data_IF_555859968683
#
_entry.id   IF_555859968683
#
_cell.length_a   1.000
_cell.length_b   1.000
_cell.length_c   1.000
_cell.angle_alpha   90.00
_cell.angle_beta   90.00
_cell.angle_gamma   90.00
#
_symmetry.space_group_name_H-M   'P 1'
#
loop_
_entity.id
_entity.type
_entity.pdbx_description
1 polymer ?
#
# COMPACT_ATOMS: atom_id res chain seq x y z
N UNK A 1 -58.29 3.49 26.30
CA UNK A 1 -58.86 2.12 27.03
C UNK A 1 -57.83 1.47 26.57
N UNK A 2 -56.67 0.34 26.67
CA UNK A 2 -56.57 -1.08 26.29
C UNK A 2 -55.38 -0.83 25.42
N UNK A 3 -54.18 -1.91 25.70
CA UNK A 3 -53.48 -2.56 26.94
C UNK A 3 -52.00 -2.61 26.14
N UNK A 4 -51.57 -2.46 27.40
CA UNK A 4 -50.18 -3.05 27.12
C UNK A 4 -49.46 -4.09 26.83
N UNK A 5 -48.45 -4.81 26.46
CA UNK A 5 -47.77 -5.68 25.66
C UNK A 5 -46.51 -5.95 25.05
N UNK A 6 -45.83 -6.16 26.64
CA UNK A 6 -44.53 -5.69 26.84
C UNK A 6 -43.90 -7.51 26.35
N UNK A 7 -43.30 -7.83 25.42
CA UNK A 7 -42.65 -9.11 25.72
C UNK A 7 -41.27 -9.12 25.06
N UNK A 8 -40.33 -9.21 25.91
CA UNK A 8 -38.78 -9.33 25.93
C UNK A 8 -38.50 -10.40 25.70
N UNK A 9 -37.34 -10.16 23.95
CA UNK A 9 -36.68 -11.34 24.30
C UNK A 9 -35.61 -11.21 23.74
N UNK A 10 -34.72 -11.64 24.62
CA UNK A 10 -33.14 -11.47 24.31
C UNK A 10 -32.99 -12.54 23.96
N UNK A 11 -32.04 -12.73 23.19
CA UNK A 11 -31.56 -13.72 22.46
C UNK A 11 -29.61 -13.19 22.37
N UNK A 12 -29.23 -13.32 23.29
CA UNK A 12 -28.05 -13.24 23.39
C UNK A 12 -27.55 -14.60 22.94
N UNK A 13 -26.85 -14.92 21.15
CA UNK A 13 -25.94 -16.04 21.01
C UNK A 13 -24.40 -15.65 20.89
N UNK A 14 -24.26 -16.35 22.14
CA UNK A 14 -22.49 -16.39 22.45
C UNK A 14 -22.37 -17.76 21.29
N UNK A 15 -21.09 -17.31 20.08
CA UNK A 15 -20.32 -18.31 19.62
C UNK A 15 -19.28 -18.46 20.07
N UNK A 16 -18.15 -18.35 21.40
CA UNK A 16 -17.42 -18.63 21.35
C UNK A 16 -16.85 -20.02 20.30
N UNK A 17 -15.92 -20.20 19.20
CA UNK A 17 -15.30 -21.55 19.51
C UNK A 17 -14.09 -20.68 18.75
N UNK A 18 -12.88 -21.66 19.00
CA UNK A 18 -11.72 -22.02 18.09
C UNK A 18 -10.64 -20.65 17.89
N UNK A 19 -9.77 -20.64 18.80
CA UNK A 19 -8.15 -20.71 18.93
C UNK A 19 -7.94 -21.68 18.13
N UNK A 20 -6.97 -21.69 17.19
CA UNK A 20 -6.30 -22.44 16.31
C UNK A 20 -4.69 -21.98 16.16
N UNK A 21 -4.10 -22.34 16.96
CA UNK A 21 -2.55 -22.07 17.21
C UNK A 21 -1.91 -23.06 15.72
N UNK A 22 -1.70 -22.46 14.76
CA UNK A 22 -0.60 -23.07 13.45
C UNK A 22 0.66 -22.40 14.02
N UNK A 23 1.38 -23.19 14.60
CA UNK A 23 3.12 -22.96 14.38
C UNK A 23 3.32 -22.12 12.73
N UNK A 24 4.63 -22.01 12.41
CA UNK A 24 5.19 -20.82 11.12
C UNK A 24 5.38 -21.76 10.46
N UNK A 25 4.82 -22.02 9.10
CA UNK A 25 5.21 -22.35 7.55
C UNK A 25 5.58 -21.38 6.65
N UNK A 26 6.70 -21.43 5.82
CA UNK A 26 7.44 -20.63 5.21
C UNK A 26 6.21 -20.63 3.59
N UNK A 27 6.27 -19.26 2.81
CA UNK A 27 6.76 -19.45 1.48
C UNK A 27 6.09 -18.54 0.92
N UNK A 28 6.32 -17.43 0.67
CA UNK A 28 5.91 -16.30 0.03
C UNK A 28 6.04 -15.12 0.34
N UNK A 29 6.94 -13.87 -0.02
CA UNK A 29 7.29 -12.85 0.25
C UNK A 29 5.80 -11.85 0.05
N UNK A 30 5.02 -12.15 0.91
CA UNK A 30 4.00 -10.68 1.67
C UNK A 30 4.67 -9.61 1.82
N UNK A 31 5.33 -8.87 1.40
CA UNK A 31 5.65 -7.75 2.24
C UNK A 31 4.52 -6.87 2.78
N UNK A 32 3.89 -7.49 3.81
CA UNK A 32 3.56 -7.08 4.72
C UNK A 32 4.01 -5.80 5.36
N UNK A 33 4.49 -5.02 4.73
CA UNK A 33 5.56 -3.66 5.35
C UNK A 33 4.45 -3.22 6.65
N UNK A 34 4.45 -3.97 8.26
CA UNK A 34 4.63 -3.22 9.01
C UNK A 34 5.39 -2.56 9.60
N UNK A 35 5.88 -1.29 8.79
CA UNK A 35 6.34 -0.06 9.15
C UNK A 35 6.03 -0.12 10.84
N UNK A 36 6.74 0.09 11.54
CA UNK A 36 7.23 0.60 13.43
C UNK A 36 6.56 1.78 13.29
N UNK A 37 5.30 2.46 13.99
CA UNK A 37 4.66 3.69 13.77
C UNK A 37 6.14 4.61 14.06
N UNK A 38 6.57 5.30 12.92
CA UNK A 38 7.44 6.05 13.18
C UNK A 38 8.89 5.56 12.13
N UNK A 39 8.65 4.78 11.65
CA UNK A 39 9.85 4.60 10.61
C UNK A 39 9.68 4.93 9.26
N UNK A 40 10.90 5.20 8.65
CA UNK A 40 10.80 5.92 7.39
C UNK A 40 10.87 4.95 6.27
N UNK A 41 10.08 5.55 4.87
CA UNK A 41 10.61 4.50 4.08
C UNK A 41 11.46 4.91 3.40
N UNK A 42 11.95 3.84 2.74
CA UNK A 42 13.52 3.08 1.90
C UNK A 42 13.46 2.98 0.73
N UNK A 43 14.31 3.40 -0.21
CA UNK A 43 14.14 3.01 -1.43
C UNK A 43 14.04 1.52 -2.46
N UNK A 44 15.08 0.97 -1.07
CA UNK A 44 15.19 -0.65 -1.20
C UNK A 44 13.91 -1.42 -0.30
N UNK A 45 13.72 -0.69 0.79
CA UNK A 45 12.89 -1.43 1.60
C UNK A 45 11.31 -1.09 0.62
N UNK A 46 10.67 -0.44 0.37
CA UNK A 46 9.39 0.49 -0.12
C UNK A 46 9.25 0.54 -1.52
N UNK A 47 9.98 1.41 -2.05
CA UNK A 47 9.52 1.93 -3.62
C UNK A 47 10.01 1.17 -4.11
N UNK A 48 11.05 0.83 -4.41
CA UNK A 48 12.21 -0.17 -5.84
C UNK A 48 11.32 -1.18 -6.69
N UNK A 49 10.35 -1.97 -5.63
CA UNK A 49 9.24 -3.26 -6.29
C UNK A 49 8.38 -1.96 -6.90
N UNK A 50 7.93 -0.90 -6.87
CA UNK A 50 6.89 0.08 -7.51
C UNK A 50 7.92 0.16 -8.70
N UNK A 51 8.79 0.73 -9.18
CA UNK A 51 9.53 1.17 -10.01
C UNK A 51 9.80 -0.41 -10.97
N UNK A 52 10.63 -1.05 -10.36
CA UNK A 52 10.79 -2.38 -10.93
C UNK A 52 9.34 -2.85 -11.86
N UNK A 53 8.42 -3.04 -11.31
CA UNK A 53 7.10 -3.37 -11.61
C UNK A 53 6.06 -2.99 -12.69
N UNK A 54 6.30 -1.24 -12.62
CA UNK A 54 5.51 -0.37 -13.00
C UNK A 54 6.33 0.25 -13.88
N UNK A 55 7.53 0.42 -14.05
CA UNK A 55 8.16 1.38 -15.06
C UNK A 55 9.26 1.24 -15.55
N UNK A 56 9.96 0.37 -15.47
CA UNK A 56 11.64 0.50 -16.42
C UNK A 56 11.18 -0.36 -17.22
N UNK A 57 9.95 -1.49 -17.66
CA UNK A 57 9.88 -1.65 -19.29
C UNK A 57 9.88 -0.65 -20.31
N UNK A 58 9.18 0.65 -20.18
CA UNK A 58 9.53 1.85 -20.98
C UNK A 58 10.39 2.85 -20.03
N UNK A 59 10.62 2.82 -18.97
CA UNK A 59 11.61 4.04 -18.27
C UNK A 59 12.97 3.54 -17.74
N UNK A 60 13.99 2.92 -18.81
CA UNK A 60 15.29 2.21 -18.35
C UNK A 60 15.81 2.73 -17.34
N UNK A 61 15.68 4.23 -17.11
CA UNK A 61 16.57 5.09 -16.40
C UNK A 61 16.20 4.91 -14.88
N UNK A 62 14.70 4.57 -14.58
CA UNK A 62 14.25 4.32 -13.59
C UNK A 62 14.59 2.90 -13.01
N UNK A 63 15.50 1.95 -13.90
CA UNK A 63 16.22 1.37 -13.06
C UNK A 63 16.99 1.15 -11.96
N UNK A 64 17.77 2.78 -11.60
CA UNK A 64 18.42 3.09 -10.49
C UNK A 64 17.82 4.10 -9.81
N UNK A 65 18.39 3.63 -8.34
CA UNK A 65 17.59 4.51 -7.34
C UNK A 65 18.31 6.10 -7.98
N UNK A 66 19.11 6.65 -8.47
CA UNK A 66 19.75 7.64 -8.41
C UNK A 66 18.73 8.20 -9.65
N UNK A 67 18.41 7.40 -10.96
CA UNK A 67 17.42 7.93 -12.34
C UNK A 67 16.15 8.28 -11.36
N UNK A 68 15.51 6.82 -10.54
CA UNK A 68 14.53 7.62 -9.97
C UNK A 68 14.58 9.20 -9.07
N UNK A 69 14.95 8.84 -8.08
CA UNK A 69 15.38 10.35 -7.44
C UNK A 69 15.82 11.66 -8.17
N UNK A 70 16.27 11.82 -9.11
CA UNK A 70 16.47 12.76 -10.19
C UNK A 70 14.70 12.93 -10.96
N UNK A 71 14.17 12.11 -10.72
CA UNK A 71 12.71 12.31 -11.98
C UNK A 71 12.02 12.14 -10.54
N UNK A 72 11.66 12.34 -9.47
CA UNK A 72 10.88 12.10 -8.40
C UNK A 72 9.37 12.96 -8.41
N UNK A 73 9.49 14.12 -8.61
CA UNK A 73 8.89 15.51 -9.06
C UNK A 73 8.09 15.32 -10.15
N UNK A 74 9.01 14.19 -11.67
CA UNK A 74 7.95 14.67 -12.77
C UNK A 74 7.05 13.24 -12.73
N UNK A 75 8.12 12.02 -11.95
CA UNK A 75 7.46 10.57 -11.55
C UNK A 75 6.01 10.75 -10.74
N UNK A 76 6.19 11.80 -9.59
CA UNK A 76 4.69 11.88 -9.21
C UNK A 76 3.83 13.09 -9.57
N UNK A 77 4.40 14.03 -10.69
CA UNK A 77 3.25 14.44 -11.44
C UNK A 77 2.43 13.75 -12.30
N UNK A 78 2.90 12.56 -13.11
CA UNK A 78 2.97 11.71 -14.12
C UNK A 78 1.39 10.62 -13.64
N UNK A 79 2.00 9.59 -12.59
CA UNK A 79 1.47 8.61 -11.70
C UNK A 79 -0.02 9.36 -11.40
N UNK A 80 -0.38 10.59 -11.26
CA UNK A 80 -1.67 11.03 -10.19
C UNK A 80 -2.21 11.61 -11.09
N UNK A 81 -2.08 11.80 -12.30
CA UNK A 81 -3.27 12.00 -13.41
C UNK A 81 -4.47 11.10 -13.67
N UNK A 82 -5.49 11.59 -13.90
CA UNK A 82 -6.69 11.04 -14.54
C UNK A 82 -6.98 11.37 -15.51
N UNK A 83 -6.17 11.42 -16.15
CA UNK A 83 -5.82 11.85 -17.78
C UNK A 83 -4.69 11.85 -18.73
N UNK A 84 -4.52 12.71 -19.62
CA UNK A 84 -3.35 13.18 -20.49
C UNK A 84 -2.22 12.67 -20.38
N UNK A 85 -1.28 12.00 -20.51
CA UNK A 85 -0.27 11.75 -19.90
C UNK A 85 -0.48 10.83 -18.57
N UNK A 86 -1.42 10.46 -17.89
CA UNK A 86 -1.25 9.37 -16.62
C UNK A 86 -0.35 8.06 -17.13
N UNK A 87 0.09 7.78 -16.21
CA UNK A 87 1.23 6.66 -16.13
C UNK A 87 0.67 5.64 -15.01
N UNK A 88 0.88 4.12 -15.28
CA UNK A 88 1.22 3.90 -16.41
C UNK A 88 0.07 4.05 -17.75
N UNK A 89 0.59 3.65 -19.20
CA UNK A 89 0.14 3.86 -20.17
C UNK A 89 -1.28 2.71 -19.98
N UNK A 90 -1.25 1.52 -19.13
CA UNK A 90 -2.05 1.02 -18.93
C UNK A 90 -3.39 1.96 -18.12
N UNK A 91 -3.51 2.99 -17.26
CA UNK A 91 -4.20 3.42 -16.43
C UNK A 91 -3.43 4.08 -15.18
N UNK A 92 -4.57 4.79 -14.70
CA UNK A 92 -3.76 5.71 -13.04
C UNK A 92 -3.05 4.51 -12.58
N UNK A 93 -1.70 4.91 -11.69
CA UNK A 93 -1.11 4.07 -10.98
C UNK A 93 -2.34 3.80 -9.63
N UNK A 94 -2.54 2.79 -8.94
CA UNK A 94 -2.67 2.20 -7.73
C UNK A 94 -2.42 3.23 -7.01
N UNK A 95 -3.77 3.80 -5.54
CA UNK A 95 -3.56 4.62 -4.81
C UNK A 95 -2.32 4.58 -3.73
N UNK A 96 -2.51 3.05 -3.65
CA UNK A 96 -1.23 2.66 -2.46
C UNK A 96 0.12 2.80 -2.96
N UNK A 97 0.32 2.58 -4.17
CA UNK A 97 1.69 3.28 -4.73
C UNK A 97 1.93 4.15 -4.66
N UNK A 98 1.11 5.06 -5.19
CA UNK A 98 1.27 6.77 -5.18
C UNK A 98 1.54 7.22 -3.71
N UNK A 99 0.87 6.61 -2.66
CA UNK A 99 1.18 7.33 -1.40
C UNK A 99 2.34 6.59 -0.88
N UNK A 100 3.03 5.38 -0.92
CA UNK A 100 4.28 5.07 -0.92
C UNK A 100 5.52 5.84 -1.69
N UNK A 101 5.20 6.08 -2.45
CA UNK A 101 5.96 6.98 -3.34
C UNK A 101 5.91 8.51 -2.68
N UNK A 102 4.90 9.19 -2.40
CA UNK A 102 4.90 10.47 -1.74
C UNK A 102 5.23 10.19 -0.66
N UNK A 103 5.08 9.30 0.33
CA UNK A 103 5.81 9.32 1.77
C UNK A 103 6.94 8.82 1.50
N UNK A 104 7.99 7.98 0.67
CA UNK A 104 9.14 8.07 0.66
C UNK A 104 9.71 9.45 0.28
N UNK A 105 9.44 10.26 -0.61
CA UNK A 105 9.78 11.61 -0.83
C UNK A 105 9.62 12.54 0.11
N UNK A 106 8.34 12.60 1.02
CA UNK A 106 8.68 12.55 2.04
C UNK A 106 9.52 12.79 3.33
N UNK A 107 9.81 11.38 3.26
CA UNK A 107 10.70 11.27 4.29
C UNK A 107 12.32 11.30 3.86
N UNK A 108 12.38 11.91 2.40
CA UNK A 108 13.23 12.48 2.12
C UNK A 108 14.46 11.65 0.97
N UNK A 109 14.15 10.97 0.48
CA UNK A 109 14.29 9.63 -0.44
C UNK A 109 15.53 8.77 -0.65
N UNK A 110 15.31 8.47 0.88
CA UNK A 110 16.48 7.31 1.74
C UNK A 110 16.33 6.46 0.59
N UNK A 111 17.93 5.81 0.67
CA UNK A 111 17.86 4.78 -0.52
C UNK A 111 17.79 3.36 0.27
N UNK A 112 18.45 3.22 1.51
CA UNK A 112 18.43 2.20 2.62
C UNK A 112 18.19 2.71 3.92
#
# INVERSE_FOLDING_TARGET
MKKTFLFLSFLTISLASCSKDNEPSISGPTTTTTTPTGAKLTYEANAKAIFTNNCIGCHPTFASYSGVKTNINNILDRIQRDGAGVMPRSGKMPQVNIDIIKQWQADGLLEK
#
